data_IF_615700708991
#
_entry.id   IF_615700708991
#
_cell.length_a   1.000
_cell.length_b   1.000
_cell.length_c   1.000
_cell.angle_alpha   90.00
_cell.angle_beta   90.00
_cell.angle_gamma   90.00
#
_symmetry.space_group_name_H-M   'P 1'
#
loop_
_entity.id
_entity.type
_entity.pdbx_description
1 polymer ?
#
# COMPACT_ATOMS: atom_id res chain seq x y z
N UNK A 1 -3.41 15.95 -10.48
CA UNK A 1 -2.49 15.19 -10.05
C UNK A 1 -3.03 13.48 -9.69
N UNK A 2 -2.27 12.81 -10.22
CA UNK A 2 -2.49 11.17 -9.48
C UNK A 2 -2.18 11.19 -7.74
N UNK A 3 -3.35 10.51 -7.40
CA UNK A 3 -2.65 10.29 -6.21
C UNK A 3 -2.08 8.58 -6.01
N UNK A 4 -1.08 8.77 -5.04
CA UNK A 4 -0.09 7.79 -4.58
C UNK A 4 -0.63 6.88 -3.45
N UNK A 5 -0.10 5.37 -4.29
CA UNK A 5 -0.48 4.28 -2.75
C UNK A 5 0.87 3.85 -2.99
N UNK A 6 1.04 3.48 -1.66
CA UNK A 6 2.78 2.84 -1.36
C UNK A 6 2.31 1.10 -1.26
N UNK A 7 2.38 0.55 -1.90
CA UNK A 7 2.10 -0.99 -1.52
C UNK A 7 3.55 -1.91 -0.81
N UNK A 8 2.77 -2.30 0.08
CA UNK A 8 4.50 -2.90 1.05
C UNK A 8 4.17 -4.64 0.53
N UNK A 9 5.45 -5.30 1.08
CA UNK A 9 5.39 -6.75 0.66
C UNK A 9 6.80 -7.53 0.93
N UNK A 10 6.76 -8.64 0.79
CA UNK A 10 8.33 -10.00 1.03
C UNK A 10 8.60 -9.61 -0.38
N UNK A 11 7.94 -9.50 -1.21
CA UNK A 11 8.79 -9.96 -2.36
C UNK A 11 8.40 -8.70 -3.58
N UNK A 12 9.56 -8.13 -4.22
CA UNK A 12 9.35 -7.29 -5.16
C UNK A 12 8.25 -7.27 -6.64
N UNK A 13 8.92 -8.85 -7.03
CA UNK A 13 7.92 -9.24 -8.18
C UNK A 13 6.66 -9.49 -7.77
N UNK A 14 5.99 -9.76 -6.17
CA UNK A 14 4.40 -9.32 -6.14
C UNK A 14 3.96 -8.38 -6.25
N UNK A 15 4.78 -7.16 -5.35
CA UNK A 15 4.12 -5.92 -5.57
C UNK A 15 4.60 -5.16 -6.94
N UNK A 16 5.31 -5.97 -7.79
CA UNK A 16 5.05 -5.00 -9.39
C UNK A 16 4.45 -5.88 -10.08
N UNK A 17 3.89 -6.86 -10.28
CA UNK A 17 2.37 -7.89 -10.57
C UNK A 17 1.74 -7.32 -10.17
N UNK A 18 0.92 -6.72 -9.19
CA UNK A 18 -0.26 -5.96 -8.36
C UNK A 18 0.06 -4.81 -9.02
N UNK A 19 1.11 -4.07 -9.10
CA UNK A 19 1.02 -2.73 -9.97
C UNK A 19 1.24 -2.91 -11.09
N UNK A 20 1.53 -3.69 -12.17
CA UNK A 20 1.34 -3.75 -13.47
C UNK A 20 -0.58 -3.72 -13.61
N UNK A 21 -1.02 -5.32 -13.01
CA UNK A 21 -2.24 -5.52 -13.14
C UNK A 21 -3.04 -4.55 -12.98
N UNK A 22 -2.63 -3.36 -11.78
CA UNK A 22 -3.58 -1.88 -11.76
C UNK A 22 -3.34 -0.63 -12.16
N UNK A 23 -2.57 -1.25 -13.17
CA UNK A 23 -1.57 0.34 -14.08
C UNK A 23 -2.77 0.98 -14.77
N UNK A 24 -4.14 0.42 -14.99
CA UNK A 24 -5.46 1.40 -15.57
C UNK A 24 -6.15 1.86 -14.33
N UNK A 25 -6.00 1.72 -13.25
CA UNK A 25 -6.33 2.74 -12.32
C UNK A 25 -5.34 4.09 -12.35
N UNK A 26 -5.97 5.23 -12.08
CA UNK A 26 -5.86 6.58 -12.12
C UNK A 26 -4.51 6.88 -11.24
N UNK A 27 -3.99 5.97 -10.74
CA UNK A 27 -2.75 5.62 -8.89
C UNK A 27 -1.49 5.80 -9.56
N UNK A 28 -0.53 6.56 -8.93
CA UNK A 28 0.67 5.93 -8.90
C UNK A 28 1.18 5.51 -7.95
N UNK A 29 1.86 3.83 -8.21
CA UNK A 29 2.31 2.61 -6.80
C UNK A 29 3.41 3.01 -6.73
N UNK A 30 3.83 3.25 -5.13
CA UNK A 30 5.11 2.83 -4.84
C UNK A 30 5.19 1.61 -4.55
N UNK A 31 6.49 0.92 -4.11
CA UNK A 31 6.68 -0.09 -3.68
C UNK A 31 7.85 0.26 -2.94
N UNK A 32 7.57 -1.02 -1.63
CA UNK A 32 8.54 -1.10 0.12
C UNK A 32 8.50 -2.66 0.52
N UNK A 33 10.19 -3.10 0.85
CA UNK A 33 10.24 -4.30 1.24
C UNK A 33 10.62 -4.90 2.46
N UNK A 34 11.22 -3.13 3.26
CA UNK A 34 11.85 -3.46 3.89
C UNK A 34 11.73 -2.17 4.49
N UNK A 35 11.86 -1.98 6.15
CA UNK A 35 11.34 -0.37 7.25
C UNK A 35 12.55 1.04 6.74
N UNK A 36 13.36 0.47 5.71
CA UNK A 36 13.83 1.81 5.37
C UNK A 36 13.45 2.49 3.95
N UNK A 37 13.16 1.28 3.15
CA UNK A 37 12.10 1.59 2.12
C UNK A 37 11.04 2.27 2.23
N UNK A 38 10.28 1.54 3.53
CA UNK A 38 8.93 2.21 3.70
C UNK A 38 9.26 3.40 4.39
N UNK A 39 10.18 4.09 5.02
CA UNK A 39 11.02 5.39 5.67
C UNK A 39 11.31 6.61 4.35
N UNK A 40 11.94 5.53 3.60
CA UNK A 40 11.97 6.87 2.37
C UNK A 40 11.20 7.08 1.41
N UNK A 41 10.45 6.16 1.49
CA UNK A 41 8.59 6.82 0.30
C UNK A 41 7.95 7.74 1.21
N UNK A 42 7.90 7.20 2.58
CA UNK A 42 6.66 8.54 2.90
C UNK A 42 7.80 9.85 3.21
N UNK A 43 8.92 9.58 3.30
CA UNK A 43 9.80 11.20 3.25
C UNK A 43 10.19 11.33 2.22
N UNK A 44 9.98 10.97 1.05
CA UNK A 44 10.33 11.41 -0.20
C UNK A 44 9.03 12.02 -1.33
N UNK A 45 7.53 11.13 -0.54
CA UNK A 45 6.35 11.38 -0.90
C UNK A 45 5.16 11.69 -0.63
N UNK A 46 5.14 13.42 -0.28
CA UNK A 46 4.20 13.77 0.65
C UNK A 46 2.61 13.44 0.13
N UNK A 47 2.34 12.84 -1.47
CA UNK A 47 1.14 12.33 -1.92
C UNK A 47 0.65 11.28 -2.05
N UNK A 48 1.08 10.58 -1.05
CA UNK A 48 0.64 8.98 -0.39
C UNK A 48 -0.68 8.93 0.24
N UNK A 49 -1.25 8.51 -0.13
CA UNK A 49 -2.51 8.57 0.21
C UNK A 49 -3.22 7.78 1.45
N UNK A 50 -2.85 6.13 1.04
CA UNK A 50 -3.01 5.68 1.90
C UNK A 50 -1.60 4.46 1.79
N UNK A 51 -1.42 3.57 2.98
CA UNK A 51 -0.53 2.45 2.72
C UNK A 51 -1.10 1.41 2.38
N UNK A 52 -0.87 0.01 2.01
CA UNK A 52 -1.49 -1.21 1.86
C UNK A 52 -0.04 -2.37 1.76
N UNK A 53 -0.68 -3.27 3.00
CA UNK A 53 0.14 -3.85 3.28
C UNK A 53 0.12 -5.47 3.36
N UNK A 54 0.80 -6.21 2.39
CA UNK A 54 0.09 -7.69 2.09
C UNK A 54 1.29 -8.41 3.23
N UNK A 55 0.31 -9.71 2.97
CA UNK A 55 -0.01 -10.60 4.03
C UNK A 55 1.51 -11.57 4.10
N UNK A 56 2.15 -11.51 3.59
CA UNK A 56 3.72 -12.38 3.60
C UNK A 56 4.79 -11.91 3.84
N UNK A 57 4.72 -10.97 4.73
CA UNK A 57 5.76 -10.20 5.75
C UNK A 57 5.45 -11.12 6.88
N UNK A 58 6.42 -11.17 8.04
CA UNK A 58 6.27 -11.95 9.66
C UNK A 58 4.93 -10.46 9.98
N UNK A 59 4.53 -10.98 11.26
CA UNK A 59 3.60 -10.43 11.92
C UNK A 59 4.33 -9.02 12.96
N UNK A 60 5.79 -9.60 13.47
CA UNK A 60 6.71 -8.78 13.67
C UNK A 60 7.39 -7.32 13.07
N UNK A 61 7.52 -8.12 12.01
CA UNK A 61 8.27 -7.04 10.74
C UNK A 61 6.49 -6.27 10.56
N UNK A 62 5.49 -6.91 10.31
CA UNK A 62 4.32 -5.99 9.76
C UNK A 62 3.82 -5.10 10.92
N UNK A 63 4.12 -5.27 11.97
CA UNK A 63 4.00 -4.80 13.19
C UNK A 63 4.79 -3.22 13.42
N UNK A 64 5.98 -3.49 13.13
CA UNK A 64 7.17 -2.57 12.99
C UNK A 64 6.78 -1.59 11.74
N UNK A 65 6.48 -2.21 10.85
CA UNK A 65 6.05 -1.34 9.43
C UNK A 65 5.03 -0.27 10.08
N UNK A 66 3.17 -1.07 10.98
CA UNK A 66 2.80 -0.28 11.05
C UNK A 66 2.91 0.81 12.22
N UNK A 67 4.04 0.73 12.88
CA UNK A 67 3.95 2.01 14.00
C UNK A 67 5.49 3.20 13.02
N UNK A 68 6.22 2.55 12.13
CA UNK A 68 6.90 3.29 11.36
C UNK A 68 5.53 4.44 10.79
N UNK A 69 5.12 4.06 9.57
CA UNK A 69 3.85 4.50 9.06
C UNK A 69 3.67 5.24 9.83
N UNK A 70 2.53 5.08 11.26
CA UNK A 70 1.64 5.80 12.10
C UNK A 70 2.66 7.03 12.49
N UNK A 71 3.75 7.08 13.11
CA UNK A 71 4.78 7.66 13.14
C UNK A 71 5.34 9.13 12.81
N UNK A 72 4.96 8.11 11.31
CA UNK A 72 5.99 9.67 10.23
C UNK A 72 4.40 10.18 9.49
N UNK A 73 3.83 9.54 9.13
CA UNK A 73 2.23 9.88 8.42
C UNK A 73 1.09 9.42 9.35
N UNK A 74 0.96 10.60 10.41
CA UNK A 74 -0.80 10.46 11.04
C UNK A 74 -1.88 10.68 10.11
N UNK A 75 -1.96 10.68 9.41
CA UNK A 75 -2.17 11.77 8.73
C UNK A 75 -3.42 10.28 7.25
N UNK A 76 -2.62 8.74 7.13
CA UNK A 76 -2.71 8.20 5.96
C UNK A 76 -3.86 7.24 6.88
N UNK A 77 -4.06 6.59 5.87
CA UNK A 77 -4.66 5.19 6.36
C UNK A 77 -4.02 3.95 6.18
N UNK A 78 -3.92 2.45 6.56
CA UNK A 78 -3.15 1.82 6.65
C UNK A 78 -3.88 0.42 6.61
N UNK A 79 -3.66 -0.09 5.67
CA UNK A 79 -4.87 -1.15 5.04
C UNK A 79 -4.02 -2.38 5.06
N UNK A 80 -4.23 -3.55 6.10
CA UNK A 80 -3.34 -4.94 6.26
C UNK A 80 -4.31 -6.23 5.66
N UNK A 81 -3.62 -6.78 4.62
CA UNK A 81 -4.46 -8.10 4.22
C UNK A 81 -4.37 -9.03 4.81
N UNK A 82 -5.48 -9.79 5.05
CA UNK A 82 -5.05 -11.07 5.73
C UNK A 82 -4.35 -12.36 5.21
N UNK A 83 -4.38 -13.63 6.06
CA UNK A 83 -3.31 -14.54 5.32
C UNK A 83 -4.36 -15.59 4.91
N UNK A 84 -5.56 -15.74 5.49
CA UNK A 84 -6.42 -16.65 4.60
C UNK A 84 -6.87 -16.24 3.24
N UNK A 85 -6.59 -15.65 2.73
CA UNK A 85 -7.17 -14.59 1.65
C UNK A 85 -5.75 -15.52 0.43
N UNK A 86 -4.44 -16.26 0.85
CA UNK A 86 -3.93 -16.13 0.16
C UNK A 86 -2.65 -14.96 -0.66
N UNK A 87 -2.09 -15.59 -1.47
CA UNK A 87 -1.08 -14.29 -2.34
C UNK A 87 -1.36 -13.75 -3.30
N UNK A 88 -2.74 -14.52 -4.09
CA UNK A 88 -3.51 -14.75 -5.17
C UNK A 88 -4.88 -13.28 -4.86
N UNK A 89 -5.04 -13.09 -3.50
CA UNK A 89 -6.20 -11.99 -2.80
C UNK A 89 -5.71 -10.80 -2.68
N UNK A 90 -4.48 -10.41 -3.02
CA UNK A 90 -3.56 -9.57 -2.89
C UNK A 90 -4.09 -8.08 -3.84
N UNK A 91 -4.42 -8.86 -4.99
CA UNK A 91 -4.30 -7.88 -6.27
C UNK A 91 -6.05 -7.16 -6.13
N UNK A 92 -7.02 -8.37 -5.93
CA UNK A 92 -8.27 -7.93 -5.64
C UNK A 92 -8.66 -6.99 -4.05
N UNK A 93 -7.70 -7.03 -2.86
CA UNK A 93 -7.71 -6.49 -1.83
C UNK A 93 -7.08 -4.99 -2.41
N UNK A 94 -5.95 -4.84 -3.10
CA UNK A 94 -5.68 -3.24 -3.13
C UNK A 94 -6.61 -2.83 -3.93
N UNK A 95 -7.22 -3.55 -5.42
CA UNK A 95 -7.96 -2.40 -5.71
C UNK A 95 -9.30 -2.27 -5.12
N UNK A 96 -9.78 -3.12 -4.30
CA UNK A 96 -11.08 -2.76 -3.36
C UNK A 96 -10.65 -1.40 -2.55
N UNK A 97 -9.72 -1.71 -1.72
CA UNK A 97 -8.98 -0.45 -1.02
C UNK A 97 -8.83 0.70 -1.76
N UNK A 98 -8.68 1.15 -2.84
CA UNK A 98 -7.95 1.78 -3.90
C UNK A 98 -9.27 2.54 -3.92
N UNK A 99 -10.36 1.67 -4.39
CA UNK A 99 -11.78 2.36 -5.19
C UNK A 99 -12.43 2.94 -3.95
N UNK A 100 -12.53 2.75 -2.55
CA UNK A 100 -13.53 2.73 -1.65
C UNK A 100 -12.82 4.24 -0.95
N UNK A 101 -11.17 4.00 -0.78
CA UNK A 101 -10.71 5.24 0.46
C UNK A 101 -10.03 6.14 -0.76
N UNK A 102 -10.02 5.98 -2.24
CA UNK A 102 -9.61 7.12 -2.81
C UNK A 102 -10.34 7.42 -4.43
N UNK A 103 -10.74 6.52 -5.45
CA UNK A 103 -11.79 7.29 -5.96
C UNK A 103 -12.85 7.51 -6.00
N UNK A 104 -13.73 6.88 -5.30
CA UNK A 104 -15.02 6.89 -4.52
C UNK A 104 -15.01 8.14 -3.76
N UNK A 105 -13.99 8.50 -3.40
CA UNK A 105 -13.58 10.17 -2.39
C UNK A 105 -13.14 11.23 -3.34
N UNK A 106 -12.77 10.48 -4.61
CA UNK A 106 -12.65 11.93 -6.05
C UNK A 106 -13.11 12.45 -6.33
N UNK A 107 -14.38 10.86 -6.39
CA UNK A 107 -16.06 11.68 -7.25
C UNK A 107 -16.99 12.44 -6.70
N UNK A 108 -16.94 12.12 -5.14
CA UNK A 108 -17.99 12.93 -4.48
C UNK A 108 -17.50 14.55 -4.68
N UNK A 109 -15.79 15.01 -4.19
CA UNK A 109 -15.90 16.19 -3.96
C UNK A 109 -15.47 16.96 -5.23
#
# INVERSE_FOLDING_TARGET
MKPVVLLIGKLPNVIGDVAQQLDHMPIQWLGAHDQDEVRRQLDAEPRIACAIMGAGLDDTVRGEMVGIIAARRPDICIHLKDRSSGPEGLGPFVQRVVQHEILDRLERN
#
